data_IF_222137821713
#
_entry.id   IF_222137821713
#
_cell.length_a   1.000
_cell.length_b   1.000
_cell.length_c   1.000
_cell.angle_alpha   90.00
_cell.angle_beta   90.00
_cell.angle_gamma   90.00
#
_symmetry.space_group_name_H-M   'P 1'
#
loop_
_entity.id
_entity.type
_entity.pdbx_description
1 polymer ?
#
# COMPACT_ATOMS: atom_id res chain seq x y z
N UNK A 1 -12.58 39.63 51.18
CA UNK A 1 -11.16 40.15 50.34
C UNK A 1 -11.14 39.94 49.46
N UNK A 2 -11.08 40.79 48.14
CA UNK A 2 -11.36 41.38 46.91
C UNK A 2 -9.87 40.64 46.14
N UNK A 3 -10.00 39.87 45.53
CA UNK A 3 -8.52 39.93 44.16
C UNK A 3 -9.08 40.30 43.26
N UNK A 4 -8.49 41.25 42.48
CA UNK A 4 -8.11 42.06 41.51
C UNK A 4 -8.22 41.85 40.17
N UNK A 5 -8.89 41.50 38.91
CA UNK A 5 -8.73 40.70 37.50
C UNK A 5 -7.99 41.74 36.86
N UNK A 6 -6.78 41.52 36.09
CA UNK A 6 -6.23 42.17 35.46
C UNK A 6 -5.78 41.69 33.73
N UNK A 7 -7.07 42.61 33.25
CA UNK A 7 -7.27 42.46 31.98
C UNK A 7 -5.98 43.13 30.83
N UNK A 8 -5.59 42.15 30.49
CA UNK A 8 -4.56 42.44 29.18
C UNK A 8 -5.38 42.45 27.48
N UNK A 9 -5.29 43.59 27.39
CA UNK A 9 -5.74 44.04 26.22
C UNK A 9 -4.75 43.80 25.49
N UNK A 10 -4.87 43.15 24.32
CA UNK A 10 -3.68 42.72 22.97
C UNK A 10 -4.58 43.93 22.01
N UNK A 11 -3.55 44.81 21.41
CA UNK A 11 -3.93 45.31 20.65
C UNK A 11 -4.24 44.77 19.43
N UNK A 12 -5.20 44.98 18.68
CA UNK A 12 -5.70 45.04 17.20
C UNK A 12 -4.14 45.30 16.29
N UNK A 13 -3.41 44.93 15.60
CA UNK A 13 -2.71 45.37 14.51
C UNK A 13 -3.20 45.20 13.38
N UNK A 14 -3.21 46.65 12.45
CA UNK A 14 -3.73 46.33 11.19
C UNK A 14 -3.31 45.57 9.90
N UNK A 15 -4.28 45.03 9.11
CA UNK A 15 -3.74 44.49 7.91
C UNK A 15 -3.16 45.50 6.62
N UNK A 16 -2.01 45.62 7.01
CA UNK A 16 -1.21 46.25 5.69
C UNK A 16 -1.49 45.65 4.25
N UNK A 17 -2.36 45.87 3.36
CA UNK A 17 -2.94 45.53 1.78
C UNK A 17 -1.68 45.44 1.62
N UNK A 18 -0.91 44.30 1.24
CA UNK A 18 0.25 43.71 0.61
C UNK A 18 -0.30 43.97 -1.28
N UNK A 19 0.19 44.78 -1.63
CA UNK A 19 -0.38 45.39 -3.56
C UNK A 19 0.46 43.96 -3.93
N UNK A 20 0.29 42.81 -4.86
CA UNK A 20 0.97 41.71 -5.48
C UNK A 20 0.93 42.69 -7.13
N UNK A 21 2.40 42.69 -7.25
CA UNK A 21 2.69 43.38 -8.68
C UNK A 21 2.31 42.17 -9.33
N UNK A 22 1.56 42.28 -10.85
CA UNK A 22 0.89 41.47 -11.57
C UNK A 22 2.73 40.92 -12.36
N UNK A 23 3.41 40.20 -12.18
CA UNK A 23 4.77 39.54 -13.08
C UNK A 23 4.30 39.06 -14.10
N UNK A 24 4.07 39.66 -15.98
CA UNK A 24 3.75 39.17 -16.72
C UNK A 24 4.63 38.31 -16.92
N UNK A 25 4.12 37.19 -17.64
CA UNK A 25 4.56 35.80 -17.80
C UNK A 25 5.35 36.01 -19.35
N UNK A 26 6.71 36.20 -19.36
CA UNK A 26 7.78 36.40 -20.42
C UNK A 26 7.61 34.38 -20.70
N UNK A 27 6.80 34.42 -21.89
CA UNK A 27 6.97 33.42 -22.61
C UNK A 27 8.23 32.66 -23.08
N UNK A 28 9.04 32.09 -22.48
CA UNK A 28 10.63 31.33 -22.96
C UNK A 28 10.18 30.70 -24.16
N UNK A 29 10.23 31.27 -25.65
CA UNK A 29 10.83 30.77 -26.33
C UNK A 29 11.52 29.48 -26.80
N UNK A 30 11.23 28.38 -26.54
CA UNK A 30 12.37 27.23 -26.71
C UNK A 30 12.96 27.53 -28.09
N UNK A 31 13.88 27.87 -28.26
CA UNK A 31 14.98 27.71 -29.15
C UNK A 31 15.09 26.30 -29.19
N UNK A 32 14.50 25.70 -30.65
CA UNK A 32 14.92 24.00 -31.47
C UNK A 32 16.38 24.37 -31.80
N UNK A 33 17.31 23.93 -31.29
CA UNK A 33 18.59 23.74 -31.94
C UNK A 33 18.91 22.90 -33.13
N UNK A 34 19.22 23.10 -34.59
CA UNK A 34 19.16 22.74 -35.72
C UNK A 34 19.46 21.32 -35.75
N UNK A 35 20.05 20.60 -34.09
CA UNK A 35 20.44 19.33 -34.12
C UNK A 35 19.50 18.12 -34.05
N UNK A 36 18.01 18.50 -33.90
CA UNK A 36 17.07 17.82 -33.92
C UNK A 36 16.63 17.07 -35.37
N UNK A 37 16.54 17.76 -36.08
CA UNK A 37 16.38 17.07 -37.50
C UNK A 37 17.14 16.56 -38.65
N UNK A 38 18.01 16.15 -37.97
CA UNK A 38 19.17 15.00 -39.37
C UNK A 38 18.90 13.75 -38.44
N UNK A 39 18.09 12.96 -38.43
CA UNK A 39 18.21 11.24 -38.84
C UNK A 39 16.81 10.91 -38.57
N UNK A 40 15.58 10.83 -39.02
CA UNK A 40 15.11 9.84 -39.38
C UNK A 40 14.56 9.24 -40.97
N UNK A 41 15.75 7.93 -41.54
CA UNK A 41 15.74 7.26 -42.58
C UNK A 41 15.45 5.98 -42.06
N UNK A 42 14.41 5.11 -41.57
CA UNK A 42 14.30 3.65 -41.68
C UNK A 42 15.09 2.69 -40.67
N UNK A 43 14.64 3.12 -39.54
CA UNK A 43 14.53 1.66 -39.19
C UNK A 43 13.01 1.11 -37.81
N UNK A 44 12.45 0.13 -37.75
CA UNK A 44 10.74 -0.02 -37.58
C UNK A 44 10.98 -0.18 -36.32
N UNK A 45 9.90 0.66 -35.54
CA UNK A 45 9.63 0.53 -33.99
C UNK A 45 9.59 -0.64 -33.79
N UNK A 46 10.42 -0.84 -33.06
CA UNK A 46 10.18 -2.46 -31.81
C UNK A 46 9.89 -1.44 -30.09
N UNK A 47 8.96 -1.21 -29.55
CA UNK A 47 8.65 -0.40 -28.43
C UNK A 47 9.18 -1.20 -27.73
N UNK A 48 10.05 -1.00 -27.65
CA UNK A 48 11.26 -1.16 -26.20
C UNK A 48 11.07 -0.85 -24.58
N UNK A 49 9.32 -1.24 -24.18
CA UNK A 49 9.03 -0.62 -22.95
C UNK A 49 10.33 -1.81 -21.48
N UNK A 50 11.01 -0.87 -21.50
CA UNK A 50 12.19 -1.23 -20.90
C UNK A 50 11.93 -1.63 -19.32
N UNK A 51 11.26 -1.57 -18.76
CA UNK A 51 10.31 -2.12 -17.49
C UNK A 51 9.45 -2.81 -17.25
N UNK A 52 9.27 -4.07 -18.11
CA UNK A 52 8.41 -5.42 -17.25
C UNK A 52 8.44 -5.30 -16.18
N UNK A 53 6.90 -5.47 -15.72
CA UNK A 53 6.13 -5.99 -14.29
C UNK A 53 7.01 -6.81 -13.67
N UNK A 54 7.39 -7.35 -12.39
CA UNK A 54 7.90 -7.96 -11.76
C UNK A 54 7.48 -9.38 -11.58
N UNK A 55 8.12 -10.17 -12.01
CA UNK A 55 7.57 -12.02 -11.98
C UNK A 55 7.64 -12.14 -10.45
N UNK A 56 6.67 -12.95 -9.97
CA UNK A 56 6.48 -13.68 -8.58
C UNK A 56 6.26 -15.12 -9.10
N UNK A 57 7.14 -15.67 -8.81
CA UNK A 57 6.52 -17.58 -9.17
C UNK A 57 6.98 -17.98 -7.99
N UNK A 58 5.74 -18.27 -6.81
CA UNK A 58 6.10 -18.73 -5.90
C UNK A 58 4.67 -19.96 -6.30
N UNK A 59 4.89 -21.46 -7.13
CA UNK A 59 4.17 -22.17 -6.85
C UNK A 59 5.03 -23.12 -6.25
N UNK A 60 4.67 -23.61 -4.92
CA UNK A 60 4.92 -24.69 -4.16
C UNK A 60 3.77 -25.22 -3.73
N UNK A 61 3.25 -26.33 -4.61
CA UNK A 61 2.59 -27.17 -4.08
C UNK A 61 2.06 -28.05 -5.65
N UNK A 62 2.45 -28.99 -5.97
CA UNK A 62 1.92 -30.48 -6.55
C UNK A 62 3.15 -31.12 -6.22
N UNK A 63 2.17 -32.40 -5.50
CA UNK A 63 3.00 -33.96 -5.40
C UNK A 63 2.17 -34.77 -6.16
N UNK A 64 2.85 -35.57 -6.43
CA UNK A 64 2.53 -37.40 -7.22
C UNK A 64 1.71 -37.36 -8.51
N UNK A 65 2.84 -38.32 -9.47
CA UNK A 65 2.17 -39.25 -9.57
C UNK A 65 2.22 -39.58 -11.51
N UNK A 66 2.70 -40.17 -12.33
CA UNK A 66 2.71 -40.60 -13.51
C UNK A 66 3.36 -39.94 -14.22
N UNK A 67 4.27 -40.30 -15.23
CA UNK A 67 4.51 -41.41 -16.58
C UNK A 67 5.51 -41.56 -16.52
N UNK A 68 6.08 -42.84 -17.28
CA UNK A 68 7.18 -43.21 -18.20
C UNK A 68 6.64 -44.61 -19.09
N UNK A 69 7.15 -44.83 -20.03
CA UNK A 69 7.68 -43.92 -21.07
C UNK A 69 7.63 -44.03 -22.76
N UNK A 70 8.27 -43.38 -23.39
CA UNK A 70 8.53 -43.68 -24.99
C UNK A 70 7.84 -42.78 -25.42
N UNK A 71 8.28 -42.16 -26.86
CA UNK A 71 8.58 -42.59 -28.25
C UNK A 71 8.85 -41.51 -29.48
N UNK A 72 10.25 -41.90 -29.37
CA UNK A 72 10.83 -40.91 -30.32
C UNK A 72 10.38 -40.42 -31.55
N UNK A 73 10.71 -39.17 -32.53
CA UNK A 73 10.65 -38.65 -33.35
C UNK A 73 11.37 -37.49 -34.18
N UNK A 74 12.36 -38.10 -34.96
CA UNK A 74 13.25 -37.43 -35.41
C UNK A 74 12.52 -36.27 -36.57
N UNK A 75 12.62 -34.95 -36.26
CA UNK A 75 13.09 -34.23 -37.41
C UNK A 75 13.78 -32.68 -37.45
N UNK A 76 14.86 -32.90 -38.68
CA UNK A 76 15.63 -32.06 -39.71
C UNK A 76 15.67 -30.82 -39.03
N UNK A 77 17.35 -29.87 -38.88
CA UNK A 77 17.86 -29.13 -38.46
C UNK A 77 17.30 -28.22 -39.61
N UNK A 78 16.88 -26.72 -39.25
CA UNK A 78 16.63 -25.27 -39.95
C UNK A 78 17.54 -24.14 -38.75
N UNK A 79 18.60 -23.59 -39.51
CA UNK A 79 19.48 -22.65 -38.51
C UNK A 79 18.21 -21.24 -38.04
N UNK A 80 17.64 -21.38 -36.82
CA UNK A 80 17.18 -20.35 -36.38
C UNK A 80 17.50 -20.07 -35.69
N UNK A 81 17.80 -18.44 -36.29
CA UNK A 81 18.31 -17.47 -35.00
C UNK A 81 17.84 -17.46 -33.62
N UNK A 82 18.31 -18.12 -32.98
CA UNK A 82 17.58 -18.44 -31.74
C UNK A 82 18.22 -16.80 -31.03
N UNK A 83 16.85 -15.66 -31.07
CA UNK A 83 17.02 -14.72 -29.76
C UNK A 83 16.35 -15.63 -28.61
N UNK A 84 17.76 -15.99 -27.90
CA UNK A 84 17.34 -15.54 -26.59
C UNK A 84 16.23 -15.01 -25.84
N UNK A 85 15.14 -14.90 -25.97
CA UNK A 85 14.32 -14.53 -24.95
C UNK A 85 14.84 -14.73 -23.66
N UNK A 86 15.24 -13.13 -22.84
CA UNK A 86 16.00 -13.24 -21.52
C UNK A 86 14.91 -13.17 -20.77
N UNK A 87 14.42 -14.57 -20.36
CA UNK A 87 13.57 -14.79 -19.01
C UNK A 87 14.37 -14.05 -17.85
N UNK A 88 13.53 -13.44 -17.48
CA UNK A 88 14.26 -12.37 -16.36
C UNK A 88 14.64 -13.09 -15.44
N UNK A 89 15.88 -14.57 -14.90
CA UNK A 89 16.11 -15.10 -14.11
C UNK A 89 15.91 -14.33 -12.35
N UNK A 90 15.07 -14.67 -11.89
CA UNK A 90 15.15 -14.16 -10.73
C UNK A 90 16.33 -13.76 -10.04
N UNK A 91 16.61 -12.78 -9.28
CA UNK A 91 18.27 -12.67 -9.01
C UNK A 91 18.47 -13.68 -7.83
N UNK A 92 19.61 -14.23 -8.10
CA UNK A 92 20.14 -15.27 -7.04
C UNK A 92 19.91 -15.07 -5.35
N UNK A 93 19.46 -15.07 -4.48
CA UNK A 93 19.21 -15.10 -2.74
C UNK A 93 20.13 -14.36 -2.81
N UNK A 94 21.46 -14.75 -2.36
CA UNK A 94 22.68 -14.58 -2.34
C UNK A 94 23.18 -12.78 -3.04
N UNK A 95 22.91 -12.50 -4.44
CA UNK A 95 23.26 -11.36 -5.14
C UNK A 95 22.24 -10.45 -4.63
N UNK A 96 20.80 -10.73 -4.28
CA UNK A 96 20.03 -10.27 -3.76
C UNK A 96 20.57 -9.48 -2.22
N UNK A 97 20.85 -10.01 -2.06
CA UNK A 97 21.32 -9.52 -0.53
C UNK A 97 22.79 -8.77 -0.44
N UNK A 98 23.53 -9.54 -1.24
CA UNK A 98 24.64 -8.16 -1.87
C UNK A 98 24.27 -7.09 -1.55
N UNK A 99 22.94 -6.78 -2.82
CA UNK A 99 22.40 -5.75 -3.49
C UNK A 99 21.38 -4.83 -2.08
N UNK A 100 21.15 -6.16 -1.17
CA UNK A 100 20.25 -4.73 0.04
C UNK A 100 22.25 -4.25 0.95
N UNK A 101 22.82 -5.02 1.48
CA UNK A 101 23.58 -4.65 2.17
C UNK A 101 24.18 -3.51 1.53
N UNK A 102 24.69 -3.33 0.32
CA UNK A 102 25.47 -2.43 -0.66
C UNK A 102 24.68 -1.31 -0.89
N UNK A 103 23.39 -1.38 -0.98
CA UNK A 103 22.16 0.38 -0.84
C UNK A 103 22.01 0.43 0.10
N UNK A 104 21.77 -0.67 1.41
CA UNK A 104 21.65 -0.20 2.94
C UNK A 104 22.54 0.61 3.19
N UNK A 105 23.96 -0.02 2.82
CA UNK A 105 25.36 0.87 3.21
C UNK A 105 25.61 2.41 3.11
N UNK A 106 24.98 2.69 0.97
CA UNK A 106 24.78 3.87 0.46
C UNK A 106 23.61 4.69 1.15
N UNK A 107 23.06 4.52 1.24
CA UNK A 107 21.88 4.96 2.31
C UNK A 107 22.30 5.49 3.63
N UNK A 108 22.70 4.67 4.49
CA UNK A 108 23.34 4.84 5.50
C UNK A 108 24.32 5.89 5.91
N UNK A 109 25.10 6.24 4.58
CA UNK A 109 26.65 7.01 4.85
C UNK A 109 26.13 8.29 4.24
N UNK A 110 24.82 8.59 3.64
CA UNK A 110 24.15 9.79 3.07
C UNK A 110 23.57 10.46 3.46
N UNK A 111 22.29 9.73 5.50
CA UNK A 111 21.55 10.13 5.77
C UNK A 111 21.76 11.27 7.16
N UNK A 112 21.08 11.98 7.60
CA UNK A 112 21.25 12.44 8.69
C UNK A 112 21.79 14.08 8.63
N UNK A 113 21.79 14.13 9.68
CA UNK A 113 22.66 16.26 9.90
C UNK A 113 23.82 15.65 9.52
N UNK A 114 24.54 14.95 9.69
CA UNK A 114 25.88 14.98 9.21
C UNK A 114 26.60 13.68 8.61
N UNK A 115 26.17 14.37 6.94
CA UNK A 115 26.33 12.45 6.20
C UNK A 115 27.71 12.53 5.76
N UNK A 116 28.39 11.56 6.09
CA UNK A 116 29.77 11.40 6.32
C UNK A 116 30.20 11.56 4.66
N UNK A 117 29.28 11.00 3.85
CA UNK A 117 29.33 11.31 1.87
C UNK A 117 28.08 12.22 1.89
N UNK A 118 28.52 13.41 0.89
CA UNK A 118 27.47 14.11 0.89
C UNK A 118 26.87 14.01 -0.74
N UNK A 119 27.20 13.56 -1.34
CA UNK A 119 27.49 13.37 -3.12
C UNK A 119 27.44 11.94 -3.26
N UNK A 120 26.60 11.12 -4.52
CA UNK A 120 24.93 11.85 -4.93
C UNK A 120 23.94 11.29 -3.61
N UNK A 121 23.26 12.69 -4.04
CA UNK A 121 22.11 12.74 -2.97
C UNK A 121 21.14 11.60 -2.89
N UNK A 122 20.99 10.55 -1.55
CA UNK A 122 19.86 9.93 -1.70
C UNK A 122 18.65 10.24 -2.59
N UNK A 123 17.75 9.41 -3.30
CA UNK A 123 16.62 9.50 -3.62
C UNK A 123 15.62 8.56 -3.20
N UNK A 124 14.23 9.51 -2.96
CA UNK A 124 13.11 8.26 -2.98
C UNK A 124 13.10 6.98 -2.92
N UNK A 125 13.29 7.36 -4.53
CA UNK A 125 13.35 5.43 -5.50
C UNK A 125 14.64 4.54 -4.47
N UNK A 126 15.44 4.97 -3.71
CA UNK A 126 16.41 4.52 -3.01
C UNK A 126 15.95 3.52 -2.15
N UNK A 127 15.05 4.27 -1.28
CA UNK A 127 14.19 3.78 -0.33
C UNK A 127 13.07 2.40 -0.76
N UNK A 128 12.51 2.94 -2.24
CA UNK A 128 11.39 1.62 -2.99
C UNK A 128 12.17 0.66 -3.22
N UNK A 129 13.23 0.66 -3.73
CA UNK A 129 14.66 -0.44 -4.21
C UNK A 129 14.98 -0.84 -2.50
N UNK A 130 14.93 0.02 -1.25
CA UNK A 130 15.54 -1.21 0.02
C UNK A 130 14.34 -1.79 0.45
N UNK A 131 13.50 -1.37 0.41
CA UNK A 131 11.76 -2.15 0.83
C UNK A 131 11.61 -3.25 0.00
N UNK A 132 11.60 -3.15 -1.53
CA UNK A 132 11.43 -3.90 -2.26
C UNK A 132 12.68 -5.44 -2.30
N UNK A 133 13.70 -5.14 -1.91
CA UNK A 133 15.01 -6.13 -1.51
C UNK A 133 15.02 -6.90 -0.56
N UNK A 134 14.40 -6.00 0.31
CA UNK A 134 14.20 -6.96 1.83
C UNK A 134 13.63 -8.03 1.64
N UNK A 135 14.27 -9.39 2.32
CA UNK A 135 13.11 -9.94 2.05
C UNK A 135 13.12 -11.25 3.30
N UNK A 136 13.62 -10.59 4.81
CA UNK A 136 13.37 -10.89 6.24
C UNK A 136 12.61 -9.85 6.83
N UNK A 137 11.97 -10.15 7.72
CA UNK A 137 11.96 -8.89 8.82
C UNK A 137 12.77 -8.45 9.72
N UNK A 138 13.86 -8.82 10.00
CA UNK A 138 15.20 -7.96 10.19
C UNK A 138 15.59 -7.15 9.36
N UNK A 139 15.79 -7.59 7.83
CA UNK A 139 16.13 -6.73 7.10
C UNK A 139 14.96 -5.35 7.03
N UNK A 140 13.82 -5.75 6.86
CA UNK A 140 12.78 -4.71 7.01
C UNK A 140 13.15 -3.34 8.67
N UNK A 141 13.48 -4.56 9.65
CA UNK A 141 13.76 -3.98 10.73
C UNK A 141 15.15 -2.91 10.78
N UNK A 142 15.88 -3.48 10.37
CA UNK A 142 17.50 -2.56 9.92
C UNK A 142 16.93 -1.38 9.07
N UNK A 143 15.92 -1.96 8.57
CA UNK A 143 15.75 -0.20 7.05
C UNK A 143 14.86 0.74 7.76
N UNK A 144 14.08 0.46 8.63
CA UNK A 144 13.19 0.88 10.14
C UNK A 144 14.11 1.91 10.67
N UNK A 145 15.55 1.51 11.14
CA UNK A 145 16.22 1.80 11.61
C UNK A 145 16.81 3.20 10.85
N UNK A 146 17.01 3.44 9.85
CA UNK A 146 17.46 4.55 9.51
C UNK A 146 16.49 5.19 8.80
N UNK A 147 15.51 5.45 8.92
CA UNK A 147 13.78 6.05 8.78
C UNK A 147 14.34 7.14 9.80
N UNK A 148 14.31 7.58 10.76
CA UNK A 148 14.69 8.83 12.12
C UNK A 148 15.90 9.46 11.09
N UNK A 149 17.01 9.25 10.80
CA UNK A 149 18.44 9.96 9.96
C UNK A 149 17.47 10.68 8.69
N UNK A 150 17.00 9.88 7.95
CA UNK A 150 16.02 10.66 7.01
C UNK A 150 15.11 12.09 7.50
N UNK A 151 14.35 11.42 8.20
CA UNK A 151 13.59 12.78 8.94
C UNK A 151 14.44 13.61 9.49
N UNK A 152 15.68 13.66 10.64
CA UNK A 152 16.55 14.46 10.68
C UNK A 152 17.04 15.59 9.62
N UNK A 153 17.21 14.58 8.07
CA UNK A 153 17.23 15.78 7.15
C UNK A 153 16.16 16.46 6.39
N UNK A 154 15.11 16.70 6.84
CA UNK A 154 14.12 17.68 6.68
C UNK A 154 13.62 16.96 5.24
N UNK A 155 13.84 15.77 4.77
CA UNK A 155 13.11 14.95 4.11
C UNK A 155 11.53 14.68 4.04
N UNK A 156 10.92 14.05 2.95
CA UNK A 156 9.55 13.26 3.50
C UNK A 156 9.56 12.28 2.33
N UNK A 157 8.84 11.13 2.97
CA UNK A 157 8.46 9.90 2.34
C UNK A 157 7.45 10.48 1.19
N UNK A 158 7.27 10.19 -0.16
CA UNK A 158 6.48 10.26 -0.87
C UNK A 158 5.44 9.23 -0.86
N UNK A 159 4.06 9.70 -1.31
CA UNK A 159 2.95 8.15 -1.24
C UNK A 159 3.27 6.95 -1.15
N UNK A 160 4.04 6.77 -2.44
CA UNK A 160 4.41 5.86 -3.25
C UNK A 160 4.96 5.17 -2.06
N UNK A 161 6.15 5.78 -2.08
CA UNK A 161 6.98 5.13 -1.17
C UNK A 161 6.29 4.76 0.52
N UNK A 162 5.47 5.33 0.92
CA UNK A 162 4.54 4.65 1.83
C UNK A 162 3.74 3.62 1.94
N UNK A 163 3.15 3.11 0.53
CA UNK A 163 2.36 1.97 0.04
C UNK A 163 3.44 0.84 -0.58
N UNK A 164 4.71 1.11 -0.89
CA UNK A 164 5.37 0.27 -1.13
C UNK A 164 6.18 -0.70 0.26
N UNK A 165 6.20 0.64 1.41
CA UNK A 165 6.83 -0.17 2.54
C UNK A 165 6.31 -0.94 3.33
N UNK A 166 4.29 -0.23 3.27
CA UNK A 166 3.58 -1.08 3.87
C UNK A 166 3.19 -2.21 3.08
N UNK A 167 3.37 -2.29 1.88
CA UNK A 167 3.13 -3.44 0.75
C UNK A 167 3.93 -4.29 1.10
N UNK A 168 5.45 -4.38 1.61
CA UNK A 168 6.38 -5.43 1.79
C UNK A 168 6.27 -5.65 3.39
N UNK A 169 5.58 -4.65 3.86
CA UNK A 169 5.67 -5.55 5.30
C UNK A 169 4.39 -6.74 5.21
N UNK A 170 3.11 -6.26 4.66
CA UNK A 170 2.39 -7.36 4.19
C UNK A 170 2.78 -8.67 3.49
N UNK A 171 4.12 -8.63 3.06
CA UNK A 171 4.26 -9.82 2.31
C UNK A 171 5.22 -10.36 3.29
N UNK A 172 6.10 -10.06 3.94
CA UNK A 172 6.62 -10.36 4.84
C UNK A 172 6.15 -10.91 6.54
N UNK A 173 4.75 -10.71 6.01
CA UNK A 173 3.70 -10.99 7.54
C UNK A 173 4.53 -10.07 8.34
N UNK A 174 4.83 -9.11 8.16
CA UNK A 174 5.74 -8.07 10.05
C UNK A 174 4.14 -6.92 10.42
N UNK A 175 3.14 -7.28 10.01
CA UNK A 175 2.55 -5.10 10.07
C UNK A 175 2.59 -4.88 11.12
N UNK A 176 3.04 -5.53 12.29
CA UNK A 176 3.62 -4.84 13.52
C UNK A 176 4.39 -3.82 13.54
N UNK A 177 5.41 -4.23 12.40
CA UNK A 177 6.17 -3.07 12.34
C UNK A 177 6.38 -2.02 11.71
N UNK A 178 4.88 -2.11 10.95
CA UNK A 178 4.44 -0.93 10.27
C UNK A 178 3.73 0.29 11.42
N UNK A 179 3.16 -0.48 12.07
CA UNK A 179 2.00 0.14 12.92
C UNK A 179 2.49 0.76 13.90
N UNK A 180 4.29 -0.48 14.09
CA UNK A 180 4.75 0.83 15.38
C UNK A 180 5.59 2.15 14.72
N UNK A 181 6.05 2.08 13.35
CA UNK A 181 5.99 3.38 12.65
C UNK A 181 5.45 4.27 12.71
N UNK A 182 4.07 3.85 12.46
CA UNK A 182 3.13 4.71 11.93
C UNK A 182 2.10 5.46 13.54
N UNK A 183 2.72 4.73 14.42
CA UNK A 183 2.47 5.49 16.01
C UNK A 183 3.37 6.49 16.16
N UNK A 184 4.35 6.38 15.69
CA UNK A 184 5.33 7.47 15.92
C UNK A 184 5.78 8.08 15.20
N UNK A 185 4.61 8.82 14.50
CA UNK A 185 5.40 9.88 13.12
C UNK A 185 6.16 10.96 13.29
N UNK A 186 6.59 11.30 14.54
CA UNK A 186 7.15 12.52 14.69
C UNK A 186 8.80 11.25 14.68
N UNK A 187 8.84 10.59 14.65
CA UNK A 187 10.30 9.81 14.67
C UNK A 187 10.84 8.82 13.40
N UNK A 188 9.80 8.88 12.71
CA UNK A 188 9.60 8.17 11.39
C UNK A 188 9.63 9.19 10.13
N UNK A 189 8.27 9.63 10.63
CA UNK A 189 7.85 10.64 9.62
C UNK A 189 7.17 10.36 8.69
N UNK A 190 6.11 8.76 8.16
CA UNK A 190 6.00 8.31 7.11
C UNK A 190 4.68 8.99 7.47
N UNK A 191 3.83 9.44 6.27
CA UNK A 191 2.16 9.62 6.54
C UNK A 191 1.67 9.12 5.74
N UNK A 192 0.70 8.59 6.93
CA UNK A 192 -0.11 7.28 6.05
C UNK A 192 -1.16 7.66 5.53
N UNK A 193 -1.38 7.32 4.13
CA UNK A 193 -2.13 7.26 3.33
C UNK A 193 -3.48 6.17 3.70
N UNK A 194 -5.03 6.60 2.92
CA UNK A 194 -6.48 5.89 3.16
C UNK A 194 -5.80 4.16 2.63
N UNK A 195 -5.36 4.02 1.30
CA UNK A 195 -4.73 2.95 0.74
C UNK A 195 -3.85 2.12 1.36
N UNK A 196 -2.48 2.53 2.09
CA UNK A 196 -2.08 2.18 2.79
C UNK A 196 -2.86 1.64 4.20
N UNK A 197 -3.32 2.38 4.88
CA UNK A 197 -4.08 2.30 6.16
C UNK A 197 -4.89 1.03 5.90
N UNK A 198 -5.98 0.53 4.62
CA UNK A 198 -7.11 -0.25 4.68
C UNK A 198 -6.34 -1.39 4.17
N UNK A 199 -4.94 -1.59 3.24
CA UNK A 199 -4.07 -2.50 3.53
C UNK A 199 -3.28 -2.87 4.92
N UNK A 200 -2.72 -2.03 5.72
CA UNK A 200 -2.45 -2.39 6.73
C UNK A 200 -3.06 -2.95 7.65
N UNK A 201 -4.75 -2.55 7.45
CA UNK A 201 -5.93 -2.93 8.06
C UNK A 201 -6.10 -4.33 7.95
N UNK A 202 -6.23 -4.64 6.46
CA UNK A 202 -6.32 -5.77 6.00
C UNK A 202 -5.61 -7.04 7.08
N UNK A 203 -4.03 -6.84 6.92
CA UNK A 203 -3.32 -7.63 7.28
C UNK A 203 -3.12 -7.81 8.76
N UNK A 204 -3.38 -7.18 9.49
CA UNK A 204 -3.66 -6.51 11.13
C UNK A 204 -4.95 -7.84 10.98
N UNK A 205 -5.93 -7.53 10.50
CA UNK A 205 -7.37 -8.20 10.81
C UNK A 205 -7.02 -9.67 11.01
N UNK A 206 -6.63 -10.20 10.19
CA UNK A 206 -6.28 -11.58 9.35
C UNK A 206 -5.34 -12.27 10.36
N UNK A 207 -3.82 -11.64 11.01
CA UNK A 207 -2.85 -12.12 11.63
C UNK A 207 -2.51 -11.63 12.98
N UNK A 208 -2.96 -10.32 13.53
CA UNK A 208 -3.22 -9.74 14.48
C UNK A 208 -4.07 -10.01 15.63
N UNK A 209 -3.61 -9.43 16.63
CA UNK A 209 -4.64 -8.89 18.15
C UNK A 209 -5.39 -7.74 17.31
N UNK A 210 -6.70 -8.08 18.20
CA UNK A 210 -7.69 -6.57 17.88
C UNK A 210 -7.32 -5.34 18.50
N UNK A 211 -6.48 -5.41 19.25
CA UNK A 211 -5.46 -4.60 19.95
C UNK A 211 -4.80 -3.51 18.76
N UNK A 212 -4.17 -4.11 18.46
CA UNK A 212 -3.50 -3.83 17.14
C UNK A 212 -4.70 -2.84 15.79
N UNK A 213 -5.45 -3.49 15.94
CA UNK A 213 -6.25 -3.37 14.49
C UNK A 213 -7.45 -1.82 15.67
N UNK A 214 -7.19 -2.05 16.68
CA UNK A 214 -7.84 -0.66 17.41
C UNK A 214 -6.81 0.71 17.53
N UNK A 215 -5.65 0.46 17.56
CA UNK A 215 -5.00 1.04 17.33
C UNK A 215 -4.41 1.70 16.34
N UNK A 216 -4.68 0.96 14.88
CA UNK A 216 -4.83 1.14 13.98
C UNK A 216 -6.11 2.49 13.25
N UNK A 217 -7.40 1.78 13.37
CA UNK A 217 -8.49 2.80 14.11
C UNK A 217 -7.75 4.12 14.69
N UNK A 218 -7.60 4.05 15.65
CA UNK A 218 -6.70 5.03 16.16
C UNK A 218 -6.32 6.12 15.61
N UNK A 219 -5.50 5.45 14.67
CA UNK A 219 -4.66 6.64 13.74
C UNK A 219 -4.98 7.23 12.67
N UNK A 220 -6.22 6.71 12.16
CA UNK A 220 -6.82 7.14 11.22
C UNK A 220 -7.60 8.88 11.11
N UNK A 221 -7.98 9.38 12.60
CA UNK A 221 -8.03 10.33 13.21
C UNK A 221 -6.75 11.33 13.39
N UNK A 222 -5.60 10.82 13.91
CA UNK A 222 -4.41 11.39 13.91
C UNK A 222 -3.77 11.87 12.17
N UNK A 223 -4.23 10.88 11.71
CA UNK A 223 -3.51 11.29 10.15
C UNK A 223 -4.48 12.17 9.12
N UNK A 224 -5.53 12.43 9.43
CA UNK A 224 -6.68 13.01 9.14
C UNK A 224 -6.93 12.23 7.54
N UNK A 225 -7.55 11.19 7.79
CA UNK A 225 -8.48 10.23 7.30
C UNK A 225 -9.63 10.11 7.54
N UNK A 226 -10.48 9.90 6.51
CA UNK A 226 -11.69 9.85 6.88
C UNK A 226 -12.29 8.58 8.11
N UNK A 227 -13.01 9.12 9.13
CA UNK A 227 -13.17 7.85 10.10
C UNK A 227 -13.80 6.99 9.61
N UNK A 228 -13.33 5.44 10.23
CA UNK A 228 -13.40 3.84 9.63
C UNK A 228 -15.15 3.81 9.27
N UNK A 229 -15.69 4.50 10.41
CA UNK A 229 -17.05 4.17 10.19
C UNK A 229 -17.76 5.04 8.60
N UNK A 230 -17.39 5.85 8.07
CA UNK A 230 -17.38 6.38 6.77
C UNK A 230 -16.73 5.55 5.49
N UNK A 231 -15.84 4.86 5.84
CA UNK A 231 -14.96 3.97 4.61
C UNK A 231 -15.39 2.73 4.53
N UNK A 232 -16.20 2.17 3.79
CA UNK A 232 -17.37 0.88 3.83
C UNK A 232 -16.15 -0.08 3.95
N UNK A 233 -14.52 -0.25 3.28
CA UNK A 233 -13.63 -1.46 3.16
C UNK A 233 -13.13 -1.36 4.95
N UNK A 234 -12.48 -0.20 5.01
CA UNK A 234 -12.11 -0.14 6.73
C UNK A 234 -13.28 -0.98 7.49
N UNK A 235 -14.52 0.18 7.62
CA UNK A 235 -15.12 0.00 8.25
C UNK A 235 -15.59 -2.00 8.46
N UNK A 236 -16.37 -2.57 6.96
CA UNK A 236 -16.39 -3.94 7.33
C UNK A 236 -15.32 -4.66 7.68
N UNK A 237 -13.98 -4.43 7.44
CA UNK A 237 -13.12 -4.61 8.12
C UNK A 237 -12.45 -4.87 9.40
N UNK A 238 -13.27 -3.74 10.02
CA UNK A 238 -13.25 -3.33 11.30
C UNK A 238 -14.22 -3.97 12.57
N UNK A 239 -15.22 -4.35 11.58
CA UNK A 239 -16.37 -4.93 12.38
C UNK A 239 -16.45 -6.65 12.17
N UNK A 240 -16.12 -7.17 11.44
CA UNK A 240 -15.13 -8.31 10.96
C UNK A 240 -14.64 -8.78 12.29
N UNK A 241 -13.39 -7.65 12.35
CA UNK A 241 -12.06 -8.15 13.25
C UNK A 241 -13.03 -7.99 14.95
N UNK A 242 -13.75 -6.97 15.06
CA UNK A 242 -14.44 -7.09 16.24
C UNK A 242 -15.18 -8.78 16.69
N UNK A 243 -16.62 -8.58 15.78
CA UNK A 243 -16.88 -10.39 15.90
C UNK A 243 -15.67 -11.57 16.11
N UNK A 244 -15.04 -11.60 15.28
CA UNK A 244 -13.46 -12.54 15.36
C UNK A 244 -13.16 -12.64 16.63
N UNK A 245 -13.16 -11.58 17.69
CA UNK A 245 -12.43 -11.83 18.56
C UNK A 245 -13.38 -12.30 19.76
N UNK A 246 -14.64 -11.98 19.63
CA UNK A 246 -15.47 -12.90 20.82
C UNK A 246 -15.91 -12.62 21.97
N UNK A 247 -14.85 -11.02 22.39
CA UNK A 247 -14.98 -10.39 23.31
C UNK A 247 -16.21 -9.82 23.68
N UNK A 248 -16.82 -9.26 25.39
CA UNK A 248 -17.92 -8.70 25.49
C UNK A 248 -17.81 -7.40 25.35
N UNK A 249 -16.72 -6.83 24.87
CA UNK A 249 -16.06 -5.15 24.39
C UNK A 249 -16.62 -5.07 23.25
N UNK A 250 -15.35 -6.47 22.15
CA UNK A 250 -15.53 -6.39 20.82
C UNK A 250 -17.00 -6.76 20.40
N UNK A 251 -17.82 -7.78 20.94
CA UNK A 251 -19.03 -7.89 20.70
C UNK A 251 -19.67 -5.94 20.85
N UNK A 252 -19.73 -5.06 21.91
CA UNK A 252 -20.06 -4.46 21.78
C UNK A 252 -19.93 -3.35 20.66
N UNK A 253 -18.63 -3.16 20.18
CA UNK A 253 -17.88 -2.43 19.41
C UNK A 253 -18.80 -2.81 17.84
N UNK A 254 -18.40 -3.93 17.87
CA UNK A 254 -19.26 -4.77 16.47
C UNK A 254 -20.76 -4.06 16.39
N UNK A 255 -21.28 -4.04 17.38
CA UNK A 255 -22.50 -4.26 17.35
C UNK A 255 -23.06 -2.80 16.86
N UNK A 256 -22.55 -1.63 17.71
CA UNK A 256 -22.20 -0.16 17.13
C UNK A 256 -21.91 0.40 15.89
N UNK A 257 -20.76 -0.89 15.06
CA UNK A 257 -20.36 -0.52 13.77
C UNK A 257 -21.63 -0.84 12.95
N UNK A 258 -22.64 -2.06 13.12
CA UNK A 258 -23.07 -2.49 12.18
C UNK A 258 -24.36 -1.40 11.78
N UNK A 259 -24.75 -0.88 12.10
CA UNK A 259 -25.80 0.66 11.90
C UNK A 259 -25.24 1.50 11.09
N UNK A 260 -23.40 1.92 11.23
CA UNK A 260 -22.80 2.78 9.71
C UNK A 260 -22.41 1.44 8.96
N UNK A 261 -22.11 0.27 9.13
CA UNK A 261 -22.17 -0.76 7.97
C UNK A 261 -23.25 -0.68 6.81
N UNK A 262 -24.26 -0.52 7.56
CA UNK A 262 -25.69 -0.40 6.81
C UNK A 262 -25.94 0.77 6.23
N UNK A 263 -25.30 1.76 6.69
CA UNK A 263 -25.84 3.24 6.26
C UNK A 263 -25.22 3.36 5.23
N UNK A 264 -23.83 3.02 4.63
CA UNK A 264 -22.68 2.85 4.25
C UNK A 264 -23.26 2.02 2.74
N UNK A 265 -23.82 0.87 3.23
CA UNK A 265 -23.51 -0.23 2.02
C UNK A 265 -25.31 0.22 1.32
N UNK A 266 -26.44 1.03 1.96
CA UNK A 266 -27.37 2.44 1.28
C UNK A 266 -26.84 3.15 0.25
N UNK A 267 -25.56 3.99 0.68
CA UNK A 267 -25.19 4.87 -0.27
C UNK A 267 -24.09 4.23 -1.60
N UNK A 268 -23.58 3.31 -1.56
CA UNK A 268 -22.95 2.22 -2.34
C UNK A 268 -23.28 2.15 -3.10
N UNK A 269 -23.51 2.21 -4.76
CA UNK A 269 -24.04 1.95 -5.64
C UNK A 269 -23.04 0.36 -5.70
N UNK A 270 -24.16 -1.40 -5.38
CA UNK A 270 -23.70 -2.07 -5.99
C UNK A 270 -22.60 -2.60 -6.74
N UNK A 271 -23.39 -2.16 -8.06
CA UNK A 271 -22.61 -2.64 -8.91
C UNK A 271 -21.01 -1.82 -9.34
N UNK A 272 -20.24 -1.16 -8.69
CA UNK A 272 -19.45 -0.43 -8.22
C UNK A 272 -18.71 -1.35 -7.53
N UNK A 273 -19.08 -2.55 -6.74
CA UNK A 273 -18.01 -2.99 -6.05
C UNK A 273 -18.10 -4.31 -6.48
N UNK A 274 -18.23 -5.18 -7.74
CA UNK A 274 -18.69 -6.04 -8.02
C UNK A 274 -17.36 -6.30 -8.80
N UNK A 275 -16.95 -7.82 -8.29
CA UNK A 275 -15.21 -8.50 -8.40
C UNK A 275 -15.26 -8.29 -10.05
N UNK A 276 -14.16 -8.31 -10.00
CA UNK A 276 -13.20 -8.56 -11.60
C UNK A 276 -13.48 -9.72 -11.76
N UNK A 277 -13.80 -10.32 -13.45
CA UNK A 277 -13.57 -11.66 -13.41
C UNK A 277 -12.53 -12.16 -13.08
N UNK A 278 -11.99 -13.48 -12.24
CA UNK A 278 -11.25 -14.51 -12.01
C UNK A 278 -10.49 -14.51 -13.04
N UNK A 279 -8.86 -14.64 -12.66
CA UNK A 279 -8.01 -14.11 -13.53
C UNK A 279 -6.86 -13.73 -14.36
N UNK A 280 -7.31 -12.28 -13.39
CA UNK A 280 -5.75 -11.58 -13.83
C UNK A 280 -4.63 -11.54 -12.43
N UNK A 281 -4.06 -12.52 -12.69
CA UNK A 281 -3.01 -12.24 -11.46
C UNK A 281 -2.11 -11.68 -11.06
N UNK A 282 -2.22 -10.07 -11.14
CA UNK A 282 -2.18 -8.57 -11.25
C UNK A 282 -3.55 -7.95 -10.84
N UNK A 283 -4.73 -8.70 -9.76
CA UNK A 283 -5.33 -7.59 -9.24
C UNK A 283 -5.20 -6.15 -8.89
N UNK A 284 -5.22 -5.34 -9.53
CA UNK A 284 -5.41 -3.92 -9.20
C UNK A 284 -5.70 -3.53 -7.64
N UNK A 285 -5.16 -2.96 -6.72
CA UNK A 285 -5.36 -2.49 -5.77
C UNK A 285 -7.06 -2.46 -5.40
N UNK A 286 -7.78 -1.67 -6.43
CA UNK A 286 -9.17 -1.55 -6.29
C UNK A 286 -9.63 -3.21 -5.69
N UNK A 287 -9.09 -3.75 -6.80
CA UNK A 287 -9.86 -4.96 -7.04
C UNK A 287 -9.50 -5.56 -5.94
N UNK A 288 -8.62 -6.22 -5.10
CA UNK A 288 -7.98 -6.41 -4.05
C UNK A 288 -9.14 -6.39 -2.69
N UNK A 289 -9.17 -4.79 -2.67
CA UNK A 289 -10.02 -4.22 -1.73
C UNK A 289 -11.52 -4.73 -1.70
N UNK A 290 -12.23 -4.42 -3.17
CA UNK A 290 -13.30 -5.56 -3.38
C UNK A 290 -13.44 -6.62 -3.11
N UNK A 291 -12.41 -7.58 -2.86
CA UNK A 291 -11.97 -8.93 -2.86
C UNK A 291 -12.65 -8.80 -1.08
N UNK A 292 -11.46 -8.13 -0.93
CA UNK A 292 -11.33 -8.07 1.11
C UNK A 292 -12.97 -7.40 1.59
N UNK A 293 -13.57 -6.74 0.84
CA UNK A 293 -14.77 -6.08 1.37
C UNK A 293 -15.96 -7.49 1.20
N UNK A 294 -15.73 -8.06 -0.02
CA UNK A 294 -17.09 -8.96 -0.42
C UNK A 294 -16.68 -10.36 0.94
N UNK A 295 -15.43 -10.64 1.23
CA UNK A 295 -14.38 -11.87 2.16
C UNK A 295 -15.54 -11.26 3.58
N UNK A 296 -15.29 -10.16 4.27
CA UNK A 296 -15.38 -9.33 5.06
C UNK A 296 -16.94 -9.48 5.35
N UNK A 297 -17.56 -8.79 4.30
CA UNK A 297 -19.40 -9.05 4.50
C UNK A 297 -19.99 -10.33 5.00
N UNK A 298 -19.16 -11.27 4.25
CA UNK A 298 -19.43 -12.59 4.35
C UNK A 298 -19.15 -13.00 5.87
N UNK A 299 -18.52 -12.44 6.56
CA UNK A 299 -17.64 -13.00 7.81
C UNK A 299 -18.60 -12.55 8.75
N UNK A 300 -19.20 -10.95 8.38
CA UNK A 300 -20.02 -10.51 9.41
C UNK A 300 -21.48 -10.93 9.34
N UNK A 301 -22.17 -11.59 8.16
CA UNK A 301 -23.20 -11.98 8.02
C UNK A 301 -23.62 -13.75 8.55
N UNK A 302 -22.68 -14.30 8.74
CA UNK A 302 -22.34 -15.67 9.44
C UNK A 302 -22.06 -15.16 11.11
N UNK A 303 -21.93 -14.14 11.57
CA UNK A 303 -21.75 -13.44 12.99
C UNK A 303 -23.10 -13.16 12.93
N UNK A 304 -23.79 -12.23 12.53
CA UNK A 304 -25.43 -11.67 12.98
C UNK A 304 -26.26 -12.63 12.24
N UNK A 305 -26.00 -13.84 11.87
CA UNK A 305 -26.57 -15.34 11.80
C UNK A 305 -26.82 -16.16 12.81
N UNK A 306 -25.37 -16.18 13.69
CA UNK A 306 -25.32 -17.03 15.04
C UNK A 306 -25.91 -16.31 15.87
N UNK A 307 -25.76 -14.55 16.16
CA UNK A 307 -26.36 -13.71 16.95
C UNK A 307 -28.13 -14.02 17.05
N UNK A 308 -28.57 -14.24 15.68
CA UNK A 308 -30.21 -14.13 15.51
C UNK A 308 -30.43 -12.50 15.21
N UNK A 309 -29.26 -11.83 15.10
CA UNK A 309 -29.76 -10.52 14.51
C UNK A 309 -30.31 -10.33 13.03
N UNK A 310 -31.02 -9.28 12.95
CA UNK A 310 -31.34 -8.79 11.79
C UNK A 310 -30.49 -8.62 10.53
N UNK A 311 -29.79 -9.35 9.30
CA UNK A 311 -29.64 -9.71 8.17
C UNK A 311 -29.71 -9.90 6.91
N UNK A 312 -30.79 -9.25 6.54
CA UNK A 312 -31.82 -9.92 5.46
C UNK A 312 -30.83 -8.52 4.39
N UNK A 313 -30.45 -7.14 4.93
CA UNK A 313 -30.13 -6.30 4.11
C UNK A 313 -28.93 -6.59 3.77
N UNK A 314 -27.73 -6.98 4.40
CA UNK A 314 -26.74 -7.41 4.32
C UNK A 314 -26.86 -8.24 2.87
N UNK A 315 -27.52 -9.62 3.11
CA UNK A 315 -27.44 -10.40 2.13
C UNK A 315 -28.01 -9.95 0.79
N UNK A 316 -29.40 -9.57 1.23
CA UNK A 316 -29.76 -8.89 -0.67
C UNK A 316 -28.68 -7.86 -1.01
N UNK A 317 -28.15 -7.00 -0.40
CA UNK A 317 -26.65 -6.54 -0.76
C UNK A 317 -25.40 -7.20 -1.34
N UNK A 318 -25.28 -8.19 -1.02
CA UNK A 318 -24.42 -9.27 -1.51
C UNK A 318 -24.34 -9.85 -2.72
N UNK A 319 -26.32 -10.21 -2.75
CA UNK A 319 -26.42 -10.89 -4.30
C UNK A 319 -26.51 -9.85 -5.04
N UNK A 320 -26.84 -8.58 -5.42
CA UNK A 320 -27.09 -7.52 -6.18
C UNK A 320 -25.63 -7.29 -6.17
N UNK A 321 -24.03 -7.34 -5.62
CA UNK A 321 -22.88 -7.42 -6.22
C UNK A 321 -22.16 -8.62 -6.24
N UNK A 322 -23.00 -9.83 -6.67
CA UNK A 322 -22.72 -11.21 -7.27
C UNK A 322 -21.78 -12.12 -5.86
N UNK A 323 -21.36 -11.20 -4.56
CA UNK A 323 -20.47 -12.05 -3.74
C UNK A 323 -21.35 -13.11 -3.09
N UNK A 324 -22.34 -13.51 -3.04
CA UNK A 324 -22.69 -14.89 -2.77
C UNK A 324 -22.03 -15.49 -3.20
N UNK A 325 -21.60 -15.76 -4.21
CA UNK A 325 -20.82 -17.09 -5.13
C UNK A 325 -19.25 -17.24 -4.52
N UNK A 326 -18.61 -15.74 -4.15
CA UNK A 326 -17.19 -15.89 -3.94
C UNK A 326 -17.06 -16.25 -2.79
N UNK A 327 -17.75 -16.93 -1.93
CA UNK A 327 -17.50 -16.45 -0.43
C UNK A 327 -17.93 -18.42 0.34
N UNK A 328 -18.05 -19.25 -0.63
CA UNK A 328 -18.31 -20.76 -0.10
C UNK A 328 -16.77 -21.32 -0.47
#
# INVERSE_FOLDING_TARGET
MASILRHVQRGCRSNASVAVSRTAHLTRKIHQTPIALKKQKGHAIDDGDLFGPSGGEEDAFSDAMFAEPSVEKTSKAGPSTSATAKTSRGLNSEDRLKRFTELRQFVADRIGQKPTEKLPPVRNSAWQHLFQLATTKEQMDEVVGLLPRWRDSKRQFGKHTVEVFVGRCEQLRCPTLALKVFSDHPKYGFDLTLSAARRLLHSLHVEHSLQDTITLAALFRVYKLPPISSDLVACSMFTSACFKHHSTHSLAIANEMVPHLKNLLAKVDPKSMQLPPSGAACAPIEAKEKAWTAWTLAKIEKALRKQGTEYGWLRQWREETGHTLAAS
#
